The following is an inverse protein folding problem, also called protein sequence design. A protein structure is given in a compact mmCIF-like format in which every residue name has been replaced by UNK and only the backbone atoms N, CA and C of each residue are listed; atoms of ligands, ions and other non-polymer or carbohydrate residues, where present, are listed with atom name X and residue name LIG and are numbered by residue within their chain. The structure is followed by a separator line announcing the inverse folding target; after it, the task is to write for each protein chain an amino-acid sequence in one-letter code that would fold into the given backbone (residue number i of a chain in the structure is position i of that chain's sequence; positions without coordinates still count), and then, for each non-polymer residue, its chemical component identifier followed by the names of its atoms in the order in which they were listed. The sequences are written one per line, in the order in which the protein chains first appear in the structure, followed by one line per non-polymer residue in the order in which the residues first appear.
data_IF_285659466962
#
_entry.id   IF_285659466962
#
_cell.length_a   1.000
_cell.length_b   1.000
_cell.length_c   1.000
_cell.angle_alpha   90.00
_cell.angle_beta   90.00
_cell.angle_gamma   90.00
#
_symmetry.space_group_name_H-M   'P 1'
#
loop_
_entity.id
_entity.type
_entity.pdbx_description
1 polymer ?
#
# COMPACT_ATOMS: atom_id res chain seq x y z
N UNK A 1 -5.65 8.03 -8.69
CA UNK A 1 -5.27 8.54 -7.70
C UNK A 1 -3.77 8.86 -7.61
N UNK A 2 -3.72 10.07 -7.17
CA UNK A 2 -2.11 11.30 -7.55
C UNK A 2 -1.46 10.39 -6.36
N UNK A 3 -2.10 9.95 -5.12
CA UNK A 3 -0.97 9.66 -4.17
C UNK A 3 -1.03 8.48 -3.37
N UNK A 4 -0.27 7.51 -3.02
CA UNK A 4 -0.10 6.25 -2.58
C UNK A 4 -1.37 6.05 -1.38
N UNK A 5 -1.57 4.71 -1.47
CA UNK A 5 -2.00 3.98 0.13
C UNK A 5 -0.90 3.12 0.88
N UNK A 6 -0.72 3.41 2.30
CA UNK A 6 0.40 2.64 2.70
C UNK A 6 -0.61 2.10 4.52
N UNK A 7 0.37 1.07 4.97
CA UNK A 7 0.31 0.62 6.16
C UNK A 7 1.45 1.35 7.10
N UNK A 8 1.17 1.91 8.47
CA UNK A 8 2.08 1.85 9.55
C UNK A 8 2.55 0.44 10.20
N UNK A 9 4.09 0.32 9.86
CA UNK A 9 4.22 -1.03 10.63
C UNK A 9 4.43 -0.76 12.54
N UNK A 10 3.91 0.32 12.94
CA UNK A 10 3.42 0.52 13.98
C UNK A 10 2.23 -0.55 14.36
N UNK A 11 1.53 -0.53 13.48
CA UNK A 11 0.44 -1.69 13.64
C UNK A 11 0.75 -3.20 12.92
N UNK A 12 1.41 -3.34 13.20
CA UNK A 12 2.42 -4.40 12.54
C UNK A 12 3.51 -5.16 13.61
N UNK A 13 3.95 -4.73 14.87
CA UNK A 13 4.59 -4.58 15.65
C UNK A 13 5.20 -5.94 16.17
N UNK A 14 4.45 -6.88 15.97
CA UNK A 14 4.45 -8.59 16.54
C UNK A 14 4.95 -9.30 15.38
N UNK A 15 5.37 -8.25 14.15
CA UNK A 15 5.63 -9.53 12.63
C UNK A 15 6.86 -9.01 12.89
N UNK A 16 7.92 -9.94 11.94
CA UNK A 16 9.33 -9.48 11.23
C UNK A 16 8.70 -8.57 9.96
N UNK A 17 9.45 -7.64 10.18
CA UNK A 17 9.74 -6.75 9.39
C UNK A 17 9.15 -7.39 8.01
N UNK A 18 10.28 -8.05 7.34
CA UNK A 18 10.25 -8.76 6.22
C UNK A 18 8.56 -9.47 5.90
N UNK A 19 8.19 -10.25 7.10
CA UNK A 19 6.68 -10.44 6.93
C UNK A 19 5.59 -9.98 6.81
N UNK A 20 5.82 -8.80 7.47
CA UNK A 20 4.83 -7.52 7.95
C UNK A 20 4.71 -6.66 6.04
N UNK A 21 5.85 -6.33 5.47
CA UNK A 21 6.21 -5.94 4.25
C UNK A 21 5.42 -6.84 3.23
N UNK A 22 5.84 -8.16 3.50
CA UNK A 22 5.17 -9.18 2.69
C UNK A 22 3.69 -9.31 2.24
N UNK A 23 2.77 -8.78 3.73
CA UNK A 23 1.07 -8.91 3.87
C UNK A 23 1.18 -7.82 4.00
N UNK A 24 1.42 -6.82 3.74
CA UNK A 24 1.14 -5.13 3.31
C UNK A 24 1.00 -4.92 1.85
N UNK A 25 1.95 -5.82 1.13
CA UNK A 25 1.90 -5.97 -0.36
C UNK A 25 1.15 -6.74 -0.81
N UNK A 26 0.37 -7.47 -0.17
CA UNK A 26 -0.42 -9.02 -0.79
C UNK A 26 -1.34 -8.46 -0.71
N UNK A 27 -1.85 -7.36 -0.02
CA UNK A 27 -2.81 -6.55 0.24
C UNK A 27 -3.50 -5.68 0.01
N UNK A 28 -2.51 -5.53 -1.13
CA UNK A 28 -2.88 -3.92 -2.05
C UNK A 28 -2.35 -2.56 -1.81
N UNK A 29 -1.81 -2.44 -0.62
CA UNK A 29 -0.84 -1.07 -0.22
C UNK A 29 0.25 -1.30 -1.43
N UNK A 30 0.38 0.28 -1.35
CA UNK A 30 1.75 0.10 -2.79
C UNK A 30 2.70 1.19 -1.75
N UNK A 31 2.43 2.04 -0.45
CA UNK A 31 3.45 1.95 0.28
C UNK A 31 3.58 1.69 2.05
N UNK A 32 4.50 2.13 2.65
CA UNK A 32 4.42 1.64 4.18
C UNK A 32 5.10 2.71 4.94
N UNK A 33 4.23 3.35 5.60
CA UNK A 33 5.29 3.97 7.09
C UNK A 33 5.68 3.04 7.88
N UNK A 34 7.02 3.19 7.55
CA UNK A 34 8.42 2.42 8.65
C UNK A 34 8.94 3.35 9.74
N UNK A 35 8.05 2.68 11.25
CA UNK A 35 8.13 3.11 12.40
C UNK A 35 9.41 2.37 12.88
N UNK A 36 10.77 3.15 13.00
CA UNK A 36 11.97 2.63 13.45
C UNK A 36 11.79 2.14 14.71
N UNK A 37 11.71 0.74 14.88
CA UNK A 37 11.99 0.33 16.38
C UNK A 37 12.82 -0.90 16.83
N UNK A 38 13.06 -1.30 18.07
CA UNK A 38 14.18 -2.57 18.44
C UNK A 38 13.50 -3.91 17.48
N UNK A 39 12.14 -4.21 17.35
CA UNK A 39 11.90 -5.31 16.55
C UNK A 39 11.91 -5.17 14.71
N UNK A 40 12.14 -3.74 14.16
CA UNK A 40 12.01 -3.79 12.80
C UNK A 40 13.58 -3.30 12.68
N UNK A 41 13.55 -1.77 11.99
CA UNK A 41 14.86 -1.35 11.91
C UNK A 41 15.30 -0.40 13.23
N UNK A 42 16.32 -0.69 14.00
CA UNK A 42 16.80 -0.53 15.23
C UNK A 42 17.64 0.51 14.72
N UNK A 43 17.37 2.05 14.44
CA UNK A 43 18.61 2.79 14.17
C UNK A 43 19.29 3.15 15.21
N UNK A 44 19.82 2.46 16.27
CA UNK A 44 20.93 2.35 17.50
C UNK A 44 21.76 0.43 17.02
N UNK A 45 21.39 0.01 16.12
CA UNK A 45 21.40 -1.51 16.24
C UNK A 45 23.08 -1.81 15.19
N UNK A 46 23.90 -2.65 15.74
CA UNK A 46 25.06 -2.45 15.07
C UNK A 46 25.17 -2.43 13.94
N UNK A 47 23.93 -3.88 12.73
CA UNK A 47 24.29 -3.93 11.68
C UNK A 47 23.54 -2.83 10.94
N UNK A 48 22.80 -1.73 11.23
CA UNK A 48 21.63 -0.95 10.77
C UNK A 48 21.98 -0.44 9.15
N UNK A 49 23.55 0.14 9.09
CA UNK A 49 23.46 0.49 7.78
C UNK A 49 23.06 -1.02 6.82
N UNK A 50 23.33 -2.31 6.92
CA UNK A 50 23.54 -3.78 6.33
C UNK A 50 21.79 -3.68 6.28
N UNK A 51 21.19 -3.89 7.02
CA UNK A 51 19.32 -3.94 7.24
C UNK A 51 19.11 -3.19 6.61
N UNK A 52 19.21 -1.76 6.11
CA UNK A 52 18.57 -0.53 5.54
C UNK A 52 18.76 -1.12 4.36
N UNK A 53 19.89 -1.36 3.71
CA UNK A 53 20.44 -1.85 2.54
C UNK A 53 18.99 -3.13 2.61
N UNK A 54 18.89 -3.96 2.96
CA UNK A 54 18.31 -5.28 3.03
C UNK A 54 16.88 -4.65 2.93
N UNK A 55 16.60 -4.22 3.26
CA UNK A 55 15.38 -3.50 3.61
C UNK A 55 14.72 -2.37 2.27
N UNK A 56 15.89 -1.88 2.22
CA UNK A 56 15.56 -0.87 1.04
C UNK A 56 15.52 -1.71 -0.05
N UNK A 57 16.42 -2.91 -0.57
CA UNK A 57 16.19 -3.69 -1.56
C UNK A 57 14.66 -4.49 -1.22
N UNK A 58 14.02 -5.26 -0.58
CA UNK A 58 12.86 -5.57 0.06
C UNK A 58 11.94 -4.63 -0.65
N UNK A 59 11.75 -3.27 -0.21
CA UNK A 59 10.61 -2.36 -0.61
C UNK A 59 10.72 -1.99 -2.16
N UNK A 60 11.89 -1.95 -2.79
CA UNK A 60 12.04 -2.05 -3.98
C UNK A 60 11.14 -3.12 -4.83
N UNK A 61 11.94 -4.57 -3.87
CA UNK A 61 11.12 -5.61 -4.89
C UNK A 61 9.57 -5.93 -4.93
N UNK A 62 9.28 -5.62 -3.30
CA UNK A 62 7.51 -5.81 -3.47
C UNK A 62 6.96 -3.88 -3.87
N UNK A 63 7.80 -3.14 -4.52
CA UNK A 63 7.32 -1.88 -5.04
C UNK A 63 6.25 -0.96 -4.24
N UNK A 64 6.94 -0.95 -2.58
CA UNK A 64 6.54 0.00 -1.63
C UNK A 64 7.31 1.01 -1.33
N UNK A 65 6.28 2.87 -1.42
CA UNK A 65 7.27 3.23 -1.35
C UNK A 65 6.96 3.69 0.09
N UNK A 66 7.80 4.38 0.76
CA UNK A 66 8.32 4.50 2.39
C UNK A 66 8.66 5.84 2.73
N UNK A 67 7.58 6.21 3.92
CA UNK A 67 7.78 7.12 5.11
C UNK A 67 8.25 6.75 6.50
N UNK A 68 9.76 7.38 6.61
CA UNK A 68 10.29 6.86 8.13
C UNK A 68 9.34 7.33 9.70
N UNK A 69 8.89 7.04 10.40
CA UNK A 69 8.13 7.28 11.49
C UNK A 69 9.38 6.96 12.86
N UNK A 70 8.60 8.03 13.63
CA UNK A 70 9.33 7.77 15.06
C UNK A 70 8.84 7.69 16.25
N UNK A 71 7.43 7.25 15.60
CA UNK A 71 6.67 6.84 17.12
C UNK A 71 7.07 6.07 17.85
N UNK A 72 8.11 5.11 17.94
CA UNK A 72 8.56 3.96 18.34
C UNK A 72 8.36 3.74 20.26
N UNK A 73 7.50 3.23 21.33
CA UNK A 73 7.49 3.50 22.27
C UNK A 73 8.35 3.47 23.08
N UNK A 74 9.35 2.69 23.48
CA UNK A 74 10.46 3.08 24.16
C UNK A 74 12.25 2.57 23.64
N UNK A 75 12.03 3.41 22.51
CA UNK A 75 13.41 2.96 21.48
C UNK A 75 14.61 4.10 22.63
N UNK A 76 14.49 5.26 22.83
CA UNK A 76 15.25 5.61 23.63
C UNK A 76 15.13 5.80 25.35
N UNK A 77 14.26 5.10 25.93
CA UNK A 77 14.19 4.66 26.90
C UNK A 77 13.80 3.93 27.38
N UNK A 78 13.64 3.00 27.86
CA UNK A 78 13.16 1.27 28.17
C UNK A 78 12.21 1.92 29.29
N UNK A 79 12.27 2.66 30.14
CA UNK A 79 11.24 2.74 31.10
C UNK A 79 9.95 3.86 30.75
N UNK A 80 10.58 5.06 30.11
CA UNK A 80 9.51 6.40 29.83
C UNK A 80 8.88 6.29 28.28
N UNK A 81 7.86 6.13 28.41
CA UNK A 81 7.33 5.80 26.85
C UNK A 81 7.68 7.36 25.75
N UNK A 82 8.45 7.36 24.57
CA UNK A 82 8.73 8.64 24.07
C UNK A 82 9.89 9.16 24.35
N UNK A 83 9.86 9.20 25.55
CA UNK A 83 10.98 9.86 25.96
C UNK A 83 12.39 9.79 25.29
N UNK A 84 13.44 11.15 25.20
CA UNK A 84 13.19 12.21 25.59
C UNK A 84 12.59 12.41 24.10
N UNK A 85 11.60 13.77 24.15
CA UNK A 85 11.28 14.13 23.09
C UNK A 85 12.35 16.04 22.67
N UNK A 86 11.38 16.51 22.26
CA UNK A 86 11.84 17.94 22.11
C UNK A 86 11.79 19.75 22.50
N UNK A 87 10.80 18.84 23.61
CA UNK A 87 10.87 19.71 25.21
C UNK A 87 11.37 19.38 26.04
N UNK A 88 11.69 18.27 26.22
CA UNK A 88 12.73 17.64 27.08
C UNK A 88 13.99 18.41 27.28
N UNK A 89 14.45 18.71 28.71
CA UNK A 89 15.86 19.19 29.31
C UNK A 89 16.50 19.36 28.21
N UNK A 90 16.95 17.61 28.04
CA UNK A 90 18.00 17.10 27.46
C UNK A 90 17.62 16.07 26.30
N UNK A 91 17.03 17.16 24.88
CA UNK A 91 16.77 16.96 23.97
C UNK A 91 18.21 16.41 22.86
N UNK A 92 19.32 16.07 23.62
CA UNK A 92 20.21 16.22 22.29
C UNK A 92 19.98 14.26 22.13
N UNK A 93 19.27 13.43 22.66
CA UNK A 93 19.34 12.33 22.20
C UNK A 93 17.86 12.20 21.43
N UNK A 94 17.66 13.28 21.38
CA UNK A 94 15.83 13.05 20.57
C UNK A 94 16.67 13.20 19.40
N UNK A 95 17.33 14.49 19.46
CA UNK A 95 18.14 15.43 17.92
C UNK A 95 18.62 14.45 17.58
N UNK A 96 19.43 13.34 18.09
CA UNK A 96 20.38 12.30 17.76
C UNK A 96 19.38 11.03 16.85
N UNK A 97 18.49 11.08 17.11
CA UNK A 97 17.67 9.80 16.99
C UNK A 97 16.87 10.61 15.60
N UNK A 98 16.61 11.57 15.98
CA UNK A 98 15.52 12.45 14.36
C UNK A 98 17.06 12.74 13.31
N UNK A 99 18.17 12.39 13.45
CA UNK A 99 19.17 12.70 12.42
C UNK A 99 19.44 11.77 12.05
N UNK A 100 19.76 10.32 12.88
CA UNK A 100 19.84 9.23 12.21
C UNK A 100 18.65 8.47 11.41
N UNK A 101 17.61 8.74 11.98
CA UNK A 101 16.19 8.74 11.13
C UNK A 101 16.08 9.20 9.46
N UNK A 102 16.58 10.10 9.79
CA UNK A 102 16.78 10.86 8.30
C UNK A 102 18.09 10.39 7.46
N UNK A 103 19.27 9.90 8.02
CA UNK A 103 19.88 9.16 7.19
C UNK A 103 19.58 8.08 7.00
N UNK A 104 18.49 7.02 7.43
CA UNK A 104 18.02 5.98 7.31
C UNK A 104 17.61 6.23 6.24
N UNK A 105 16.35 7.23 6.50
CA UNK A 105 15.11 7.37 5.36
C UNK A 105 15.69 7.73 3.77
N UNK A 106 17.13 8.50 3.72
CA UNK A 106 17.49 8.93 2.92
C UNK A 106 18.00 7.80 2.05
N UNK A 107 18.24 6.73 2.61
CA UNK A 107 19.53 5.22 2.83
C UNK A 107 18.07 4.77 1.68
N UNK A 108 17.18 4.38 2.50
CA UNK A 108 16.10 3.86 1.74
C UNK A 108 14.71 4.33 0.91
N UNK A 109 15.25 5.71 0.39
CA UNK A 109 14.97 6.28 -0.43
C UNK A 109 13.30 7.06 -0.21
N UNK A 110 13.09 7.33 0.91
CA UNK A 110 11.95 7.32 2.19
C UNK A 110 11.47 9.15 1.30
N UNK A 111 10.15 9.51 1.28
CA UNK A 111 9.89 10.89 1.31
C UNK A 111 9.92 11.47 2.32
N UNK A 112 9.84 11.40 3.62
CA UNK A 112 10.21 12.23 4.55
C UNK A 112 10.62 11.16 5.89
N UNK A 113 11.18 12.04 7.09
CA UNK A 113 10.80 11.54 8.39
C UNK A 113 9.71 12.04 9.20
N UNK A 114 8.58 11.43 10.24
CA UNK A 114 7.65 12.50 10.50
C UNK A 114 8.06 12.13 12.08
N UNK A 115 7.80 13.58 12.79
CA UNK A 115 7.94 13.47 14.21
C UNK A 115 7.49 14.52 14.72
N UNK A 116 6.93 14.19 15.97
CA UNK A 116 5.88 15.02 16.41
C UNK A 116 6.98 15.58 17.74
N UNK A 117 6.05 16.60 18.43
CA UNK A 117 6.89 17.72 19.16
C UNK A 117 6.96 17.02 20.71
N UNK A 118 6.10 16.51 21.25
CA UNK A 118 6.29 15.63 22.80
C UNK A 118 5.04 16.23 23.88
N UNK A 119 5.03 15.88 24.80
CA UNK A 119 4.33 16.24 25.80
C UNK A 119 5.09 16.90 26.81
N UNK A 120 4.86 18.16 27.40
CA UNK A 120 5.60 19.20 28.01
C UNK A 120 5.41 19.08 29.96
N UNK A 121 6.11 18.69 30.42
CA UNK A 121 5.75 18.99 31.85
C UNK A 121 6.46 20.35 32.70
N UNK A 122 7.01 21.18 31.84
CA UNK A 122 7.01 22.69 31.65
C UNK A 122 6.19 23.71 30.95
N UNK A 123 6.63 25.19 31.35
CA UNK A 123 5.00 26.22 31.03
C UNK A 123 5.51 25.79 29.12
N UNK A 124 4.55 26.65 29.07
CA UNK A 124 4.14 26.49 27.41
C UNK A 124 5.37 27.54 26.51
N UNK A 125 6.06 28.81 27.05
CA UNK A 125 7.24 29.55 26.19
C UNK A 125 8.20 28.47 26.64
N UNK A 126 8.53 28.26 27.11
CA UNK A 126 9.87 27.34 27.54
C UNK A 126 10.02 26.18 26.60
N UNK A 127 8.57 25.05 26.77
CA UNK A 127 8.20 23.94 26.29
C UNK A 127 9.05 24.15 24.23
N UNK A 128 8.13 25.60 24.03
CA UNK A 128 8.44 26.34 22.24
C UNK A 128 9.49 26.44 22.29
N UNK A 129 9.90 27.66 23.08
CA UNK A 129 11.80 27.54 22.89
C UNK A 129 12.61 26.30 22.41
N UNK A 130 12.06 25.16 23.30
CA UNK A 130 12.95 24.01 23.48
C UNK A 130 12.74 23.14 22.08
N UNK A 131 11.29 23.29 21.23
CA UNK A 131 10.85 22.63 20.08
C UNK A 131 11.96 23.60 19.08
N UNK A 132 11.33 24.95 19.05
CA UNK A 132 11.96 25.34 18.58
C UNK A 132 13.40 25.65 18.12
N UNK A 133 14.24 25.44 19.02
CA UNK A 133 15.64 25.27 18.89
C UNK A 133 15.88 24.01 18.89
N UNK A 134 15.35 22.70 19.15
CA UNK A 134 15.38 21.29 18.53
C UNK A 134 15.17 21.24 16.93
N UNK A 135 14.33 21.84 16.62
CA UNK A 135 13.84 21.84 15.12
C UNK A 135 14.90 22.54 14.26
N UNK A 136 15.41 23.82 14.79
CA UNK A 136 16.60 24.70 13.76
C UNK A 136 17.67 23.85 13.99
N UNK A 137 18.26 23.23 14.87
CA UNK A 137 19.35 21.78 15.00
C UNK A 137 19.12 21.04 13.71
N UNK A 138 18.16 20.39 13.15
CA UNK A 138 17.24 19.26 12.90
C UNK A 138 18.12 20.17 11.25
N UNK A 139 17.17 21.11 11.03
CA UNK A 139 17.71 21.86 10.11
C UNK A 139 18.75 22.13 9.46
N UNK A 140 19.59 22.62 10.76
CA UNK A 140 20.97 22.96 10.73
C UNK A 140 22.07 22.25 10.07
N UNK A 141 21.52 21.02 10.61
CA UNK A 141 22.01 19.50 10.12
C UNK A 141 22.24 19.16 8.36
N UNK A 142 21.27 20.13 8.09
CA UNK A 142 21.20 20.00 6.25
C UNK A 142 20.84 18.61 6.03
N UNK A 143 19.67 18.24 6.30
CA UNK A 143 19.07 16.65 5.91
C UNK A 143 18.83 16.36 4.74
N UNK A 144 18.86 15.00 4.41
CA UNK A 144 18.79 14.80 2.87
C UNK A 144 17.63 14.56 2.74
N UNK A 145 16.56 14.09 3.37
CA UNK A 145 15.15 14.31 3.01
C UNK A 145 14.41 15.23 3.74
N UNK A 146 12.89 15.77 3.45
CA UNK A 146 12.44 16.76 4.63
C UNK A 146 11.70 15.75 6.22
N UNK A 147 11.69 16.64 6.89
CA UNK A 147 10.49 16.48 8.29
C UNK A 147 9.30 16.71 7.95
N UNK A 148 8.96 16.10 8.31
CA UNK A 148 7.08 16.37 8.64
C UNK A 148 6.98 16.66 10.20
N UNK A 149 6.30 17.90 10.23
CA UNK A 149 6.22 18.00 11.89
C UNK A 149 4.68 17.63 12.09
N UNK A 150 4.29 16.26 12.92
CA UNK A 150 2.98 15.71 13.69
C UNK A 150 2.07 16.85 14.15
N UNK A 151 0.92 17.33 14.64
CA UNK A 151 0.16 18.22 15.89
C UNK A 151 -0.36 16.49 15.98
N UNK A 152 -0.01 16.76 17.59
CA UNK A 152 -0.65 15.52 17.81
C UNK A 152 -1.36 15.77 19.77
N UNK A 153 -2.38 14.93 19.53
CA UNK A 153 -3.52 15.85 21.15
C UNK A 153 -2.56 15.38 21.80
N UNK A 154 -2.81 16.69 22.89
CA UNK A 154 -1.63 17.00 24.08
C UNK A 154 -0.50 16.70 23.91
N UNK A 155 0.07 17.17 23.26
CA UNK A 155 1.63 17.86 22.83
C UNK A 155 1.75 18.75 22.51
N UNK A 156 2.67 19.78 22.95
CA UNK A 156 3.03 21.09 22.93
C UNK A 156 3.02 21.60 21.26
N UNK A 157 2.29 20.58 20.31
CA UNK A 157 2.31 21.04 18.95
C UNK A 157 0.53 20.02 18.92
N UNK A 158 -0.50 20.49 18.96
CA UNK A 158 -1.25 20.19 19.00
C UNK A 158 -2.24 20.31 17.50
N UNK A 159 -2.32 21.68 17.40
CA UNK A 159 -3.00 22.13 16.30
C UNK A 159 -1.84 22.37 14.77
N UNK A 160 -2.43 21.78 13.70
CA UNK A 160 -1.94 22.43 12.48
C UNK A 160 -1.55 23.79 12.60
N UNK A 161 -2.19 24.69 13.09
CA UNK A 161 -2.16 26.36 13.35
C UNK A 161 -1.07 26.29 13.92
N UNK A 162 -0.49 25.52 14.75
CA UNK A 162 0.52 26.06 15.74
C UNK A 162 1.74 25.57 15.04
N UNK A 163 1.97 24.37 13.98
CA UNK A 163 2.55 23.85 13.62
C UNK A 163 3.28 24.62 12.52
N UNK A 164 1.96 25.30 11.75
CA UNK A 164 2.45 26.54 10.90
C UNK A 164 2.82 27.99 11.26
N UNK A 165 2.48 28.01 12.63
CA UNK A 165 3.31 29.07 13.12
C UNK A 165 4.79 28.73 13.48
N UNK A 166 4.90 27.64 13.91
CA UNK A 166 6.34 27.10 13.80
C UNK A 166 7.45 27.30 13.23
N UNK A 167 6.70 26.99 11.79
CA UNK A 167 7.63 27.27 10.50
C UNK A 167 7.49 28.28 9.92
N UNK A 168 6.60 29.52 10.16
CA UNK A 168 6.47 30.94 10.15
C UNK A 168 7.66 31.49 10.94
N UNK A 169 7.78 31.22 12.03
CA UNK A 169 9.04 31.76 13.33
C UNK A 169 10.08 31.31 12.61
N UNK A 170 10.86 29.76 11.98
CA UNK A 170 11.32 29.01 11.40
C UNK A 170 12.14 30.14 10.02
N UNK A 171 11.25 30.60 9.56
CA UNK A 171 11.41 31.32 8.57
C UNK A 171 10.92 30.33 7.53
N UNK A 172 9.83 29.45 7.49
CA UNK A 172 9.33 29.02 5.99
C UNK A 172 10.29 28.34 5.68
N UNK A 173 11.08 27.25 6.17
CA UNK A 173 12.09 26.52 5.51
C UNK A 173 11.66 25.28 4.50
N UNK A 174 11.90 25.09 3.51
CA UNK A 174 11.27 23.65 2.67
C UNK A 174 11.66 22.66 2.83
N UNK A 175 12.37 22.10 3.62
CA UNK A 175 12.86 20.88 4.54
C UNK A 175 12.20 20.54 6.12
N UNK A 176 11.03 21.49 5.74
CA UNK A 176 10.12 20.89 7.43
C UNK A 176 8.74 21.45 6.77
N UNK A 177 7.94 20.03 6.24
CA UNK A 177 6.74 20.23 6.18
C UNK A 177 5.77 19.62 7.08
N UNK A 178 4.63 19.01 6.93
CA UNK A 178 3.40 18.64 7.38
C UNK A 178 3.21 17.59 7.53
N UNK A 179 3.52 16.53 8.34
CA UNK A 179 2.70 15.09 8.86
C UNK A 179 1.04 15.69 9.48
N UNK A 180 -0.04 15.02 8.94
CA UNK A 180 -1.10 15.08 8.99
C UNK A 180 -2.03 14.18 9.31
N UNK A 181 -1.94 13.78 10.48
CA UNK A 181 -3.10 13.06 11.08
C UNK A 181 -4.32 12.68 11.01
N UNK A 182 -5.43 12.43 10.12
CA UNK A 182 -6.72 12.74 9.71
C UNK A 182 -7.24 12.53 11.24
N UNK A 183 -7.27 11.66 11.66
CA UNK A 183 -8.02 11.39 12.87
C UNK A 183 -7.68 12.17 13.97
N UNK A 184 -6.02 12.70 14.58
CA UNK A 184 -6.05 13.89 15.46
C UNK A 184 -6.96 15.37 14.84
N UNK A 185 -7.11 15.37 13.33
CA UNK A 185 -7.82 16.56 12.94
C UNK A 185 -9.51 16.62 13.45
N UNK A 186 -10.21 15.07 13.30
CA UNK A 186 -10.94 14.79 14.43
C UNK A 186 -11.36 14.82 15.42
N UNK A 187 -10.31 14.55 16.51
CA UNK A 187 -10.02 14.44 17.85
C UNK A 187 -10.14 16.17 18.39
N UNK A 188 -9.04 16.86 17.81
CA UNK A 188 -8.81 18.13 18.84
C UNK A 188 -9.03 19.23 17.47
N UNK A 189 -9.23 19.47 16.41
CA UNK A 189 -9.04 20.48 15.51
C UNK A 189 -10.47 20.76 15.17
N UNK A 190 -10.69 22.39 15.30
CA UNK A 190 -11.85 22.87 15.00
C UNK A 190 -12.52 22.48 13.59
N UNK A 191 -11.73 22.53 12.73
CA UNK A 191 -11.98 22.07 11.61
C UNK A 191 -12.27 20.85 10.89
N UNK A 192 -12.76 20.40 10.29
CA UNK A 192 -12.75 18.59 9.58
C UNK A 192 -11.33 18.68 9.01
N UNK A 193 -11.17 16.99 8.48
CA UNK A 193 -9.86 16.56 8.43
C UNK A 193 -9.96 17.07 6.65
N UNK A 194 -10.78 16.81 5.86
CA UNK A 194 -11.04 17.76 4.69
C UNK A 194 -10.29 19.29 4.75
N UNK A 195 -10.46 20.22 5.49
CA UNK A 195 -10.44 21.24 5.49
C UNK A 195 -9.00 21.35 6.18
N UNK A 196 -8.48 21.10 6.89
CA UNK A 196 -7.06 20.65 7.43
C UNK A 196 -6.10 20.42 6.33
N UNK A 197 -6.88 19.14 5.54
CA UNK A 197 -5.77 18.61 4.12
C UNK A 197 -5.48 20.07 3.20
N UNK A 198 -6.87 20.55 3.06
CA UNK A 198 -6.43 21.98 2.13
C UNK A 198 -5.66 22.99 2.90
N UNK A 199 -5.76 23.45 3.89
CA UNK A 199 -5.35 24.15 4.89
C UNK A 199 -3.75 23.78 5.03
N UNK A 200 -3.10 23.04 4.61
CA UNK A 200 -1.81 22.11 4.60
C UNK A 200 -1.67 21.85 3.34
N UNK A 201 -1.96 21.96 2.42
CA UNK A 201 -2.02 22.02 0.84
C UNK A 201 -0.32 21.72 0.62
N UNK A 202 0.24 22.07 0.05
CA UNK A 202 1.36 21.93 -0.39
C UNK A 202 2.55 21.14 0.41
N UNK A 203 2.20 22.04 1.79
CA UNK A 203 3.11 21.36 3.21
C UNK A 203 2.94 20.23 3.13
N UNK A 204 2.20 19.34 2.78
CA UNK A 204 1.86 18.27 2.92
C UNK A 204 2.79 16.96 2.48
N UNK A 205 3.75 16.59 3.21
CA UNK A 205 4.98 15.75 3.38
C UNK A 205 4.25 13.82 3.72
N UNK A 206 3.78 14.20 4.27
CA UNK A 206 3.34 12.53 4.76
C UNK A 206 1.45 12.65 5.42
N UNK A 207 0.77 11.43 5.37
CA UNK A 207 -0.72 11.70 5.59
C UNK A 207 -0.83 10.49 6.76
N UNK A 208 -1.19 10.17 7.69
CA UNK A 208 -2.11 9.37 8.58
C UNK A 208 -3.22 9.17 8.80
N UNK A 209 -3.78 8.02 8.19
CA UNK A 209 -4.91 7.75 8.44
C UNK A 209 -5.49 6.73 9.05
N UNK A 210 -6.58 7.29 10.14
CA UNK A 210 -7.21 6.69 10.77
C UNK A 210 -8.60 6.82 10.62
N UNK A 211 -9.41 6.71 12.43
CA UNK A 211 -10.62 7.30 12.51
C UNK A 211 -10.51 7.50 13.84
N UNK A 212 -10.95 8.57 14.79
CA UNK A 212 -10.99 8.60 15.49
C UNK A 212 -12.98 9.86 16.00
N UNK A 213 -12.68 10.04 17.51
CA UNK A 213 -13.96 10.31 17.82
C UNK A 213 -13.81 11.86 18.52
N UNK A 214 -14.37 13.11 18.53
CA UNK A 214 -14.17 14.22 19.27
C UNK A 214 -13.91 14.29 20.56
N UNK A 215 -12.59 15.04 20.80
CA UNK A 215 -12.42 15.13 22.46
C UNK A 215 -11.72 13.94 22.69
N UNK A 216 -11.24 12.76 22.12
CA UNK A 216 -10.54 11.43 22.10
C UNK A 216 -9.29 11.20 21.70
N UNK A 217 -8.20 11.38 21.77
CA UNK A 217 -6.88 10.65 21.50
C UNK A 217 -7.15 8.98 21.49
N UNK A 218 -7.59 8.73 20.86
CA UNK A 218 -7.80 6.99 20.30
C UNK A 218 -7.73 6.36 18.96
N UNK A 219 -6.80 5.67 18.38
CA UNK A 219 -6.65 5.85 16.94
C UNK A 219 -7.70 4.57 16.81
N UNK A 220 -8.61 4.73 15.67
CA UNK A 220 -10.11 3.36 15.51
C UNK A 220 -9.56 3.18 14.16
N UNK A 221 -10.20 1.94 14.20
CA UNK A 221 -10.74 1.28 12.14
C UNK A 221 -11.61 2.55 11.73
N UNK A 222 -11.64 2.69 10.56
CA UNK A 222 -12.50 3.48 9.61
C UNK A 222 -14.12 3.00 10.11
N UNK A 223 -14.56 4.11 10.50
CA UNK A 223 -16.07 3.48 10.93
C UNK A 223 -16.20 3.33 11.98
N UNK A 224 -15.39 3.14 13.05
CA UNK A 224 -15.71 3.25 14.34
C UNK A 224 -15.70 4.98 14.82
N UNK A 225 -15.47 5.93 14.47
CA UNK A 225 -15.37 7.36 14.85
C UNK A 225 -16.20 7.78 13.96
N UNK A 226 -15.94 9.36 13.72
CA UNK A 226 -16.46 10.35 12.84
C UNK A 226 -15.75 10.85 11.72
N UNK A 227 -14.56 10.31 11.54
CA UNK A 227 -13.72 10.58 10.65
C UNK A 227 -15.10 10.29 8.85
N UNK A 228 -14.92 11.65 8.08
CA UNK A 228 -15.68 11.65 6.22
C UNK A 228 -14.21 11.16 5.65
N UNK A 229 -14.24 9.60 5.77
CA UNK A 229 -13.17 9.25 4.98
C UNK A 229 -12.86 9.70 3.33
N UNK A 230 -14.46 9.87 3.26
CA UNK A 230 -14.27 9.87 1.34
C UNK A 230 -14.31 11.54 0.96
N UNK A 231 -14.18 12.47 2.11
CA UNK A 231 -14.30 13.72 1.74
C UNK A 231 -12.89 14.03 2.19
N UNK A 232 -12.33 13.51 2.74
CA UNK A 232 -11.21 13.24 3.21
C UNK A 232 -10.33 13.10 1.79
N UNK A 233 -10.35 11.86 1.80
CA UNK A 233 -9.09 11.62 0.01
C UNK A 233 -9.32 12.08 -0.47
N UNK A 234 -10.87 13.00 -0.87
CA UNK A 234 -10.72 13.46 -2.14
C UNK A 234 -9.93 14.78 -2.12
N UNK A 235 -10.17 15.76 -0.74
CA UNK A 235 -9.59 16.57 -0.55
C UNK A 235 -7.69 16.55 -0.60
N UNK A 236 -6.98 15.23 -0.35
CA UNK A 236 -5.74 14.94 -1.20
C UNK A 236 -5.80 15.14 -2.49
N UNK A 237 -6.70 14.57 -3.20
CA UNK A 237 -6.73 14.64 -4.69
C UNK A 237 -6.72 15.99 -5.68
N UNK A 238 -7.48 16.91 -4.62
CA UNK A 238 -7.55 18.02 -5.26
C UNK A 238 -6.61 19.32 -4.93
N UNK A 239 -5.75 19.01 -3.80
CA UNK A 239 -4.74 19.77 -3.42
C UNK A 239 -3.45 19.15 -4.30
N UNK A 240 -3.18 18.07 -5.12
CA UNK A 240 -2.44 17.64 -5.67
C UNK A 240 -1.56 16.69 -4.90
N UNK A 241 -2.03 16.05 -4.20
CA UNK A 241 -1.06 15.58 -3.09
C UNK A 241 -0.54 14.15 -3.71
N UNK A 242 0.99 13.88 -3.73
CA UNK A 242 1.51 12.90 -4.55
C UNK A 242 2.40 11.90 -3.89
N UNK A 243 2.13 11.76 -2.21
CA UNK A 243 3.19 11.36 -1.52
C UNK A 243 2.21 10.17 -0.68
N UNK A 244 2.52 9.40 0.05
CA UNK A 244 1.92 8.17 1.25
C UNK A 244 0.66 8.97 2.10
N UNK A 245 -0.42 8.22 1.88
CA UNK A 245 -1.49 8.21 3.02
C UNK A 245 -1.56 7.09 3.74
N UNK A 246 -0.78 6.74 4.91
CA UNK A 246 -0.83 5.67 5.69
C UNK A 246 -1.70 5.60 6.63
N UNK A 247 -1.98 3.85 6.89
CA UNK A 247 -3.33 3.68 7.83
C UNK A 247 -2.24 3.71 9.24
N UNK A 248 -2.59 4.09 10.16
CA UNK A 248 -1.98 4.56 11.60
C UNK A 248 -2.79 3.72 12.45
N UNK A 249 -2.60 2.60 12.80
CA UNK A 249 -3.13 1.82 13.75
C UNK A 249 -2.35 1.56 14.57
N UNK A 250 -1.65 1.44 15.97
CA UNK A 250 -0.52 1.07 16.84
C UNK A 250 -0.95 0.46 18.03
N UNK A 251 -2.16 0.44 18.29
CA UNK A 251 -2.74 -0.47 19.15
C UNK A 251 -3.59 -2.17 18.59
N UNK A 252 -3.67 -1.88 17.30
CA UNK A 252 -4.10 -2.89 16.30
C UNK A 252 -3.20 -4.36 15.93
N UNK A 253 -2.05 -4.39 16.98
CA UNK A 253 -0.76 -5.28 16.32
C UNK A 253 -1.25 -6.69 16.61
N UNK A 254 -2.31 -6.65 17.42
CA UNK A 254 -2.95 -8.24 18.05
C UNK A 254 -3.74 -8.96 16.39
N UNK A 255 -4.33 -7.97 15.88
CA UNK A 255 -4.66 -8.63 14.29
C UNK A 255 -4.71 -7.73 13.27
N UNK A 256 -3.16 -7.83 13.04
CA UNK A 256 -2.95 -6.96 11.77
C UNK A 256 -3.39 -7.48 10.96
N UNK A 257 -3.35 -8.66 10.40
CA UNK A 257 -3.19 -8.88 8.60
C UNK A 257 -4.90 -8.69 8.97
N UNK A 258 -5.57 -9.01 9.35
CA UNK A 258 -7.00 -8.62 9.29
C UNK A 258 -7.65 -7.13 9.87
N UNK A 259 -7.03 -6.41 10.61
CA UNK A 259 -7.28 -5.05 10.22
C UNK A 259 -6.39 -4.38 9.39
N UNK A 260 -5.60 -4.44 8.07
CA UNK A 260 -5.26 -3.96 7.33
C UNK A 260 -6.07 -4.45 6.18
N UNK A 261 -6.21 -5.46 6.27
CA UNK A 261 -7.64 -5.87 5.37
C UNK A 261 -8.88 -4.84 5.04
N UNK A 262 -9.23 -5.07 6.38
CA UNK A 262 -10.30 -4.15 6.25
C UNK A 262 -10.08 -3.09 5.87
N UNK A 263 -8.92 -2.08 7.06
CA UNK A 263 -9.03 -1.06 6.10
C UNK A 263 -8.38 -0.24 4.49
N UNK A 264 -8.04 -1.41 4.02
CA UNK A 264 -7.71 -1.03 2.35
C UNK A 264 -9.24 -1.43 2.09
N UNK A 265 -9.99 -2.31 2.91
CA UNK A 265 -11.45 -2.44 1.97
C UNK A 265 -12.58 -1.22 2.04
N UNK A 266 -12.00 -0.64 3.43
CA UNK A 266 -12.82 1.14 3.59
C UNK A 266 -12.05 1.34 2.95
N UNK A 267 -10.82 2.02 2.47
CA UNK A 267 -10.07 3.42 1.86
C UNK A 267 -10.62 2.87 0.22
N UNK A 268 -10.45 1.76 -0.60
CA UNK A 268 -11.52 1.23 -1.70
C UNK A 268 -12.64 2.02 -1.48
N UNK A 269 -13.67 1.42 -0.49
CA UNK A 269 -14.58 2.17 -0.84
C UNK A 269 -14.80 3.01 -0.65
N UNK A 270 -14.30 4.10 0.42
CA UNK A 270 -14.11 5.59 0.41
C UNK A 270 -14.15 6.24 -0.73
N UNK A 271 -13.03 5.64 -1.80
CA UNK A 271 -12.47 5.74 -3.20
C UNK A 271 -13.07 5.83 -4.38
N UNK A 272 -14.21 4.80 -4.33
CA UNK A 272 -15.05 4.07 -5.53
C UNK A 272 -15.52 5.55 -5.61
N UNK A 273 -16.09 5.12 -7.52
CA UNK A 273 -16.82 6.65 -8.32
C UNK A 273 -18.22 6.20 -8.04
N UNK A 274 -18.84 6.94 -7.34
CA UNK A 274 -20.36 6.67 -7.21
C UNK A 274 -20.69 5.73 -8.07
N UNK A 275 -20.81 5.95 -8.88
CA UNK A 275 -21.42 4.87 -10.63
C UNK A 275 -20.78 3.50 -10.37
N UNK A 276 -19.91 2.92 -9.48
CA UNK A 276 -19.84 1.45 -9.72
C UNK A 276 -20.63 0.70 -8.23
N UNK A 277 -20.51 2.18 -7.45
CA UNK A 277 -21.38 1.30 -6.03
C UNK A 277 -22.73 1.20 -6.43
N UNK A 278 -22.98 2.72 -7.24
CA UNK A 278 -24.51 2.03 -8.12
C UNK A 278 -24.77 1.29 -8.97
N UNK A 279 -23.73 0.92 -9.89
CA UNK A 279 -23.67 -0.09 -10.89
C UNK A 279 -23.74 -1.92 -10.24
N UNK A 280 -23.09 -1.91 -9.21
CA UNK A 280 -22.98 -3.00 -8.12
C UNK A 280 -24.66 -3.31 -7.47
N UNK A 281 -25.15 -2.03 -7.00
CA UNK A 281 -26.26 -2.23 -6.10
C UNK A 281 -27.30 -2.84 -7.55
N UNK A 282 -27.65 -2.18 -8.35
CA UNK A 282 -27.86 -2.62 -9.62
C UNK A 282 -27.61 -4.07 -10.29
N UNK A 283 -26.59 -4.33 -10.17
CA UNK A 283 -26.37 -6.14 -10.68
C UNK A 283 -27.08 -7.31 -9.43
N UNK A 284 -26.62 -6.55 -8.05
CA UNK A 284 -27.55 -7.25 -7.48
C UNK A 284 -29.24 -7.31 -6.88
N UNK A 285 -29.52 -6.09 -7.97
CA UNK A 285 -31.06 -6.45 -7.53
C UNK A 285 -31.42 -7.32 -9.06
N UNK A 286 -30.85 -6.85 -10.39
CA UNK A 286 -30.81 -7.41 -11.33
C UNK A 286 -30.02 -8.02 -11.82
N UNK A 287 -29.83 -9.28 -12.30
CA UNK A 287 -28.62 -9.81 -13.06
C UNK A 287 -28.42 -9.25 -14.23
N UNK A 288 -29.24 -9.33 -14.85
CA UNK A 288 -29.34 -8.84 -15.98
C UNK A 288 -28.78 -7.61 -16.81
N UNK A 289 -28.79 -6.66 -15.44
CA UNK A 289 -28.38 -5.23 -15.59
C UNK A 289 -26.76 -5.49 -16.05
N UNK A 290 -26.27 -6.32 -15.61
CA UNK A 290 -24.70 -6.24 -15.57
C UNK A 290 -24.10 -6.33 -17.36
N UNK A 291 -25.22 -6.86 -18.31
CA UNK A 291 -25.11 -6.88 -19.22
C UNK A 291 -24.53 -5.64 -20.12
N UNK A 292 -25.42 -4.44 -19.46
CA UNK A 292 -25.09 -3.08 -19.93
C UNK A 292 -24.43 -2.18 -19.02
N UNK A 293 -23.92 -2.71 -17.94
CA UNK A 293 -22.90 -2.39 -16.50
C UNK A 293 -21.58 -2.48 -17.23
N UNK A 294 -21.27 -3.35 -17.44
CA UNK A 294 -19.97 -4.15 -17.72
C UNK A 294 -19.73 -3.90 -19.06
N UNK A 295 -19.83 -3.30 -20.13
CA UNK A 295 -18.96 -2.75 -20.95
C UNK A 295 -18.85 -1.32 -20.92
N UNK A 296 -19.66 -0.99 -20.27
CA UNK A 296 -19.32 0.35 -19.15
C UNK A 296 -18.63 1.24 -18.89
N UNK A 297 -17.60 0.06 -18.01
CA UNK A 297 -16.97 0.25 -16.89
C UNK A 297 -16.20 1.29 -17.18
N UNK A 298 -15.18 0.87 -18.47
CA UNK A 298 -14.00 1.65 -18.37
C UNK A 298 -13.84 3.50 -19.23
N UNK A 299 -15.39 3.51 -19.09
CA UNK A 299 -15.56 4.49 -19.28
C UNK A 299 -15.54 5.30 -17.98
N UNK A 300 -16.29 5.04 -17.13
CA UNK A 300 -16.29 5.82 -15.32
C UNK A 300 -14.88 5.22 -14.70
N UNK A 301 -14.09 4.14 -14.89
CA UNK A 301 -13.24 4.17 -13.51
C UNK A 301 -11.56 3.80 -14.90
N UNK A 302 -11.73 4.17 -15.96
CA UNK A 302 -10.99 4.23 -16.31
C UNK A 302 -9.51 2.98 -16.85
N UNK A 303 -8.65 2.80 -17.69
CA UNK A 303 -8.53 1.84 -17.59
C UNK A 303 -6.76 1.66 -17.18
N UNK A 304 -6.04 2.34 -16.55
CA UNK A 304 -4.87 2.56 -16.34
C UNK A 304 -4.87 1.10 -14.72
N UNK A 305 -3.20 0.57 -15.52
CA UNK A 305 -2.74 -0.22 -14.39
C UNK A 305 -2.88 0.35 -12.67
N UNK A 306 -2.92 -0.88 -12.48
CA UNK A 306 -3.12 -0.68 -10.65
C UNK A 306 -1.62 -0.40 -10.25
N UNK A 307 -0.65 -1.05 -10.70
CA UNK A 307 0.63 -0.97 -10.11
C UNK A 307 1.60 -0.52 -11.13
N UNK A 308 1.24 0.57 -11.96
CA UNK A 308 2.23 0.37 -13.10
C UNK A 308 3.73 0.71 -12.69
N UNK A 309 4.55 0.92 -11.19
CA UNK A 309 5.63 1.03 -11.26
C UNK A 309 6.45 -0.22 -11.46
N UNK A 310 6.14 -1.20 -10.86
CA UNK A 310 6.33 -2.98 -10.53
C UNK A 310 5.31 -3.65 -12.14
N UNK A 311 4.28 -2.98 -12.75
CA UNK A 311 3.19 -4.00 -13.43
C UNK A 311 2.82 -2.75 -14.46
N UNK A 312 3.83 -2.03 -15.35
CA UNK A 312 3.19 -1.40 -15.94
C UNK A 312 2.12 -1.56 -16.89
N UNK A 313 2.12 -2.67 -17.60
CA UNK A 313 0.95 -3.32 -18.71
C UNK A 313 -0.13 -3.92 -17.51
N UNK A 314 0.05 -4.12 -16.24
CA UNK A 314 -1.14 -4.80 -15.78
C UNK A 314 -1.21 -5.81 -15.54
N UNK A 315 -0.42 -6.71 -16.06
CA UNK A 315 -0.36 -8.37 -16.28
C UNK A 315 -0.42 -9.24 -15.17
N UNK A 316 0.07 -8.47 -13.94
CA UNK A 316 0.01 -9.32 -12.97
C UNK A 316 -0.87 -8.68 -11.78
N UNK A 317 -1.40 -7.52 -11.83
CA UNK A 317 -1.79 -6.98 -11.05
C UNK A 317 -3.70 -6.19 -11.37
N UNK A 318 -3.69 -6.31 -12.97
CA UNK A 318 -4.74 -5.77 -13.27
C UNK A 318 -4.60 -4.35 -13.99
N UNK A 319 -5.82 -3.70 -14.39
CA UNK A 319 -5.89 -2.38 -14.37
C UNK A 319 -7.22 -2.41 -13.88
N UNK A 320 -7.53 -0.67 -13.36
CA UNK A 320 -8.97 -0.07 -12.86
C UNK A 320 -9.89 -0.95 -13.21
N UNK A 321 -10.42 -0.83 -14.42
CA UNK A 321 -11.23 -1.78 -15.41
C UNK A 321 -11.55 -3.06 -15.06
N UNK A 322 -10.31 -3.57 -15.13
CA UNK A 322 -10.55 -5.12 -14.33
C UNK A 322 -11.40 -5.74 -13.00
N UNK A 323 -10.59 -4.64 -12.20
CA UNK A 323 -10.62 -4.91 -10.62
C UNK A 323 -12.60 -4.82 -10.52
N UNK A 324 -13.00 -3.62 -11.31
CA UNK A 324 -14.17 -2.85 -11.05
C UNK A 324 -15.48 -3.96 -11.74
N UNK A 325 -14.93 -4.43 -13.22
CA UNK A 325 -15.66 -5.71 -13.69
C UNK A 325 -15.64 -6.86 -13.01
N UNK A 326 -14.62 -7.49 -12.29
CA UNK A 326 -14.62 -8.24 -11.39
C UNK A 326 -15.71 -8.33 -9.82
N UNK A 327 -15.42 -6.70 -9.93
CA UNK A 327 -16.40 -6.59 -8.81
C UNK A 327 -17.66 -6.61 -8.76
N UNK A 328 -18.29 -6.29 -10.41
CA UNK A 328 -19.51 -6.50 -10.95
C UNK A 328 -19.98 -7.67 -11.09
N UNK A 329 -19.01 -8.37 -11.14
CA UNK A 329 -19.31 -10.29 -11.27
C UNK A 329 -19.32 -10.99 -9.85
N UNK A 330 -18.64 -10.16 -8.65
CA UNK A 330 -18.67 -10.67 -7.48
C UNK A 330 -20.09 -10.31 -7.13
N UNK A 331 -20.88 -9.56 -7.61
CA UNK A 331 -22.57 -8.73 -7.08
C UNK A 331 -23.50 -9.58 -7.61
N UNK A 332 -23.15 -10.48 -8.86
CA UNK A 332 -24.49 -11.18 -9.71
C UNK A 332 -24.38 -12.92 -8.45
N UNK A 333 -25.49 -13.14 -8.28
CA UNK A 333 -26.19 -14.29 -7.71
C UNK A 333 -25.30 -15.52 -7.89
N UNK A 334 -24.94 -15.71 -9.29
CA UNK A 334 -24.52 -17.21 -10.17
C UNK A 334 -23.69 -16.49 -11.30
N UNK A 335 -22.71 -17.62 -11.71
CA UNK A 335 -21.90 -17.62 -12.81
C UNK A 335 -22.69 -17.46 -14.54
N UNK A 336 -24.16 -17.30 -14.48
CA UNK A 336 -25.41 -17.79 -15.57
C UNK A 336 -24.68 -16.82 -16.90
N UNK A 337 -24.31 -15.16 -16.11
CA UNK A 337 -23.88 -14.44 -17.06
C UNK A 337 -22.52 -14.81 -17.91
N UNK A 338 -21.37 -15.22 -16.85
CA UNK A 338 -19.99 -15.29 -17.81
C UNK A 338 -19.96 -15.61 -19.03
N UNK A 339 -20.21 -16.90 -19.30
CA UNK A 339 -20.26 -17.09 -20.71
C UNK A 339 -20.40 -16.08 -21.64
N UNK A 340 -21.65 -15.73 -22.00
CA UNK A 340 -21.96 -14.60 -22.82
C UNK A 340 -21.32 -13.15 -22.39
N UNK A 341 -20.75 -12.77 -21.24
CA UNK A 341 -20.03 -11.63 -21.22
C UNK A 341 -18.76 -11.98 -21.98
N UNK A 342 -18.05 -13.03 -21.51
CA UNK A 342 -17.06 -13.56 -21.94
C UNK A 342 -16.80 -13.64 -23.76
N UNK A 343 -17.91 -14.55 -23.99
CA UNK A 343 -18.18 -14.61 -25.89
C UNK A 343 -17.93 -13.48 -26.44
N UNK A 344 -19.25 -12.65 -26.14
CA UNK A 344 -19.23 -11.88 -26.90
C UNK A 344 -18.61 -10.17 -26.65
N UNK A 345 -17.56 -10.51 -25.53
CA UNK A 345 -17.23 -9.06 -25.25
C UNK A 345 -15.62 -9.01 -25.91
N UNK A 346 -15.08 -7.65 -25.76
CA UNK A 346 -14.07 -6.92 -26.22
C UNK A 346 -12.59 -7.57 -25.35
N UNK A 347 -11.69 -7.53 -25.88
CA UNK A 347 -10.80 -8.05 -25.05
C UNK A 347 -10.63 -7.58 -23.83
N UNK A 348 -10.86 -6.29 -23.65
CA UNK A 348 -10.76 -5.95 -21.96
C UNK A 348 -11.56 -6.30 -21.52
N UNK A 349 -12.98 -6.61 -21.60
CA UNK A 349 -13.87 -7.49 -20.98
C UNK A 349 -14.24 -8.57 -21.00
N UNK A 350 -13.39 -9.69 -21.69
CA UNK A 350 -12.76 -10.70 -21.62
C UNK A 350 -11.54 -10.80 -20.36
N UNK A 351 -10.92 -9.69 -20.73
CA UNK A 351 -9.69 -9.95 -19.59
C UNK A 351 -10.25 -9.91 -17.95
N UNK A 352 -11.74 -8.92 -17.79
CA UNK A 352 -12.22 -8.48 -16.82
C UNK A 352 -13.20 -9.84 -16.45
N UNK A 353 -14.06 -10.28 -17.18
CA UNK A 353 -14.55 -11.82 -16.31
C UNK A 353 -13.33 -12.99 -16.22
N UNK A 354 -12.18 -12.90 -16.85
CA UNK A 354 -10.67 -14.32 -16.13
C UNK A 354 -10.11 -13.44 -14.96
N UNK A 355 -10.43 -12.01 -14.48
CA UNK A 355 -9.90 -11.89 -13.41
C UNK A 355 -11.06 -11.76 -12.62
N UNK A 356 -12.26 -11.79 -12.83
CA UNK A 356 -13.39 -11.69 -11.94
C UNK A 356 -13.75 -13.38 -11.52
N UNK A 357 -12.97 -14.36 -12.06
CA UNK A 357 -13.12 -15.82 -11.91
C UNK A 357 -12.73 -16.36 -10.45
N UNK A 358 -13.83 -16.65 -9.24
CA UNK A 358 -13.47 -16.65 -8.02
C UNK A 358 -13.05 -18.33 -8.37
N UNK A 359 -12.34 -18.75 -6.90
CA UNK A 359 -12.65 -19.95 -6.61
C UNK A 359 -13.48 -21.18 -6.37
N UNK A 360 -14.67 -20.73 -5.99
CA UNK A 360 -15.90 -21.02 -5.42
C UNK A 360 -17.10 -20.30 -6.97
N UNK A 361 -15.86 -20.17 -8.20
CA UNK A 361 -17.13 -20.18 -9.25
C UNK A 361 -17.16 -21.46 -9.88
N UNK A 362 -18.53 -21.73 -10.67
CA UNK A 362 -19.03 -22.92 -11.19
C UNK A 362 -17.73 -23.80 -12.11
N UNK A 363 -17.06 -24.49 -11.78
CA UNK A 363 -15.94 -25.45 -12.75
C UNK A 363 -16.30 -25.32 -13.97
N UNK A 364 -18.07 -26.09 -14.41
CA UNK A 364 -18.71 -26.06 -15.48
C UNK A 364 -18.67 -25.05 -16.37
N UNK A 365 -19.06 -23.50 -16.02
CA UNK A 365 -18.69 -22.53 -16.63
C UNK A 365 -16.87 -21.60 -16.11
N UNK A 366 -16.56 -21.39 -15.46
CA UNK A 366 -15.46 -21.25 -15.73
C UNK A 366 -13.98 -21.93 -16.37
N UNK A 367 -13.77 -23.21 -16.34
CA UNK A 367 -13.04 -24.14 -17.22
C UNK A 367 -12.81 -23.92 -17.91
N UNK A 368 -14.13 -24.27 -19.10
CA UNK A 368 -14.26 -23.88 -20.72
C UNK A 368 -13.85 -22.13 -20.99
N UNK A 369 -13.73 -21.59 -20.29
CA UNK A 369 -13.20 -20.16 -20.32
C UNK A 369 -11.84 -19.98 -20.17
N UNK A 370 -11.08 -20.30 -19.32
CA UNK A 370 -9.94 -20.40 -18.64
C UNK A 370 -9.00 -20.91 -19.95
N UNK A 371 -9.50 -22.44 -20.70
CA UNK A 371 -9.21 -22.91 -21.65
C UNK A 371 -9.13 -22.24 -22.82
N UNK A 372 -10.04 -21.83 -23.45
CA UNK A 372 -10.06 -20.60 -24.39
C UNK A 372 -9.17 -19.91 -23.99
N UNK A 373 -8.79 -18.81 -23.09
CA UNK A 373 -8.24 -17.51 -23.03
C UNK A 373 -6.69 -18.26 -22.96
N UNK A 374 -6.80 -20.05 -22.44
CA UNK A 374 -5.37 -20.22 -22.93
C UNK A 374 -4.38 -20.57 -24.15
N UNK A 375 -5.66 -21.09 -25.07
CA UNK A 375 -5.48 -20.81 -26.80
C UNK A 375 -5.32 -19.85 -27.32
N UNK A 376 -5.62 -18.39 -26.85
CA UNK A 376 -5.73 -17.56 -27.61
C UNK A 376 -3.95 -16.98 -27.22
N UNK A 377 -3.33 -16.24 -28.59
CA UNK A 377 -2.16 -15.61 -28.45
C UNK A 377 -2.16 -14.24 -28.19
N UNK A 378 -3.03 -14.09 -26.73
CA UNK A 378 -2.87 -12.34 -26.25
C UNK A 378 -2.62 -12.61 -25.26
N UNK A 379 -1.18 -12.16 -24.42
CA UNK A 379 -0.68 -12.44 -23.38
C UNK A 379 -1.70 -11.75 -22.19
N UNK A 380 -2.80 -10.61 -22.48
CA UNK A 380 -3.30 -9.74 -21.20
C UNK A 380 -4.13 -10.88 -21.07
N UNK A 381 -4.64 -11.74 -22.12
CA UNK A 381 -5.52 -13.10 -21.39
C UNK A 381 -5.03 -14.05 -21.00
N UNK A 382 -3.93 -14.35 -21.51
CA UNK A 382 -3.30 -15.55 -20.79
C UNK A 382 -2.85 -15.68 -19.42
N UNK A 383 -2.87 -14.13 -19.27
CA UNK A 383 -1.74 -13.86 -18.23
C UNK A 383 -3.28 -13.61 -16.66
N UNK A 384 -4.59 -13.22 -17.61
CA UNK A 384 -5.33 -13.11 -16.29
C UNK A 384 -5.67 -14.66 -16.17
N UNK A 385 -5.83 -15.41 -17.74
CA UNK A 385 -6.66 -17.12 -17.32
C UNK A 385 -5.66 -17.54 -16.12
N UNK A 386 -4.16 -17.33 -15.46
CA UNK A 386 -3.59 -18.14 -14.76
C UNK A 386 -3.87 -17.58 -13.42
N UNK A 387 -5.12 -16.92 -12.74
CA UNK A 387 -5.48 -16.36 -11.74
C UNK A 387 -6.05 -17.77 -10.84
N UNK A 388 -6.46 -17.36 -9.33
CA UNK A 388 -6.86 -18.04 -8.49
C UNK A 388 -7.71 -19.09 -9.16
N UNK A 389 -8.81 -18.99 -10.10
CA UNK A 389 -9.45 -20.04 -10.44
C UNK A 389 -8.58 -21.16 -11.22
N UNK A 390 -7.69 -20.61 -11.95
CA UNK A 390 -6.87 -22.00 -12.61
C UNK A 390 -6.15 -22.68 -11.62
N UNK A 391 -5.56 -22.26 -10.86
CA UNK A 391 -5.17 -22.42 -9.83
C UNK A 391 -5.52 -23.64 -8.74
N UNK A 392 -6.84 -23.41 -8.94
CA UNK A 392 -8.17 -24.32 -8.09
C UNK A 392 -8.83 -25.18 -8.89
N UNK A 393 -8.74 -25.40 -10.21
CA UNK A 393 -9.42 -26.01 -10.99
C UNK A 393 -9.52 -26.48 -12.34
N UNK A 394 -7.77 -25.81 -12.43
CA UNK A 394 -7.19 -26.68 -13.69
C UNK A 394 -6.45 -28.11 -13.62
N UNK A 395 -6.82 -29.15 -14.31
CA UNK A 395 -5.68 -30.15 -14.05
C UNK A 395 -4.34 -29.59 -14.39
N UNK A 396 -3.45 -30.89 -13.63
CA UNK A 396 -2.06 -30.92 -13.21
C UNK A 396 -1.40 -30.21 -14.98
N UNK A 397 -2.32 -30.87 -16.15
CA UNK A 397 -1.62 -31.08 -17.42
C UNK A 397 -1.51 -29.83 -18.05
N UNK A 398 -3.09 -29.22 -18.02
CA UNK A 398 -3.37 -27.73 -18.63
C UNK A 398 -2.60 -26.58 -17.73
N UNK A 399 -2.62 -26.93 -16.11
CA UNK A 399 -2.02 -26.01 -15.56
C UNK A 399 -0.47 -25.39 -15.81
N UNK A 400 0.15 -26.93 -16.06
CA UNK A 400 2.08 -26.78 -16.47
C UNK A 400 1.73 -26.03 -17.80
N UNK A 401 1.46 -26.71 -18.50
CA UNK A 401 0.83 -25.48 -20.08
C UNK A 401 0.68 -24.06 -20.36
N UNK A 402 -0.14 -24.13 -19.32
CA UNK A 402 -0.35 -22.31 -19.17
C UNK A 402 0.62 -22.04 -18.54
N UNK A 403 1.89 -22.31 -17.34
CA UNK A 403 2.43 -21.80 -16.93
C UNK A 403 3.73 -21.86 -18.06
N UNK A 404 4.11 -23.02 -18.96
CA UNK A 404 4.80 -22.69 -20.22
C UNK A 404 4.41 -21.58 -21.20
N UNK A 405 3.12 -21.49 -21.32
CA UNK A 405 2.90 -20.52 -22.31
C UNK A 405 2.87 -19.31 -21.67
N UNK A 406 3.13 -18.85 -20.72
CA UNK A 406 3.30 -17.54 -19.96
C UNK A 406 4.86 -17.30 -20.53
N UNK A 407 5.45 -17.88 -19.99
CA UNK A 407 7.48 -18.45 -20.26
C UNK A 407 7.15 -17.70 -21.87
N UNK A 408 7.05 -18.74 -22.57
CA UNK A 408 7.35 -18.52 -24.54
C UNK A 408 6.61 -17.16 -24.37
N UNK A 409 5.51 -16.80 -23.99
CA UNK A 409 4.85 -15.42 -24.77
C UNK A 409 5.53 -14.09 -23.84
N UNK A 410 6.36 -14.52 -22.30
CA UNK A 410 7.10 -13.57 -21.91
C UNK A 410 6.28 -12.61 -21.22
N UNK A 411 5.27 -13.57 -20.44
CA UNK A 411 4.47 -13.11 -19.19
C UNK A 411 4.85 -12.98 -17.82
N UNK A 412 5.24 -12.56 -17.30
CA UNK A 412 5.68 -12.43 -15.83
C UNK A 412 5.06 -13.80 -14.70
N UNK A 413 6.00 -14.71 -14.44
CA UNK A 413 5.35 -16.01 -13.70
C UNK A 413 4.76 -15.14 -12.34
N UNK A 414 4.84 -13.99 -12.31
CA UNK A 414 3.76 -13.31 -10.67
C UNK A 414 2.38 -13.16 -11.03
N UNK A 415 1.91 -13.30 -12.30
CA UNK A 415 0.64 -13.64 -12.87
C UNK A 415 0.22 -14.77 -12.65
N UNK A 416 1.01 -15.89 -12.05
CA UNK A 416 0.83 -17.26 -11.71
C UNK A 416 0.23 -17.74 -10.35
N UNK A 417 -1.04 -17.65 -9.88
CA UNK A 417 -1.25 -17.56 -8.50
C UNK A 417 -0.88 -19.25 -8.09
N UNK A 418 -0.55 -19.09 -7.23
CA UNK A 418 -0.18 -19.99 -6.13
C UNK A 418 0.86 -21.19 -6.72
N UNK A 419 2.00 -20.77 -7.64
CA UNK A 419 3.08 -21.06 -8.55
C UNK A 419 3.81 -21.80 -7.53
N UNK A 420 4.36 -21.49 -6.62
CA UNK A 420 5.06 -22.15 -5.42
C UNK A 420 4.48 -23.17 -4.80
N UNK A 421 3.32 -23.02 -4.53
CA UNK A 421 2.74 -24.24 -3.87
C UNK A 421 2.59 -25.21 -4.68
N UNK A 422 2.25 -24.57 -6.11
CA UNK A 422 1.94 -25.89 -7.17
C UNK A 422 3.38 -26.17 -8.14
N UNK A 423 4.26 -25.67 -8.13
CA UNK A 423 5.46 -26.02 -9.29
C UNK A 423 5.91 -27.90 -8.12
N UNK A 424 5.74 -28.42 -9.35
CA UNK A 424 7.30 -29.61 -9.14
C UNK A 424 7.59 -30.46 -10.08
N UNK A 425 8.13 -31.29 -9.57
CA UNK A 425 9.31 -32.34 -10.89
C UNK A 425 9.13 -31.69 -12.09
N UNK A 426 7.93 -32.08 -12.49
CA UNK A 426 7.46 -32.71 -14.25
C UNK A 426 7.49 -30.66 -14.71
N UNK A 427 7.06 -29.95 -13.65
CA UNK A 427 7.06 -28.18 -14.10
C UNK A 427 8.40 -28.23 -14.60
N UNK A 428 9.21 -28.46 -13.67
CA UNK A 428 10.78 -28.01 -13.61
C UNK A 428 11.39 -28.75 -14.88
N UNK A 429 11.13 -29.82 -15.04
CA UNK A 429 11.36 -30.49 -16.38
C UNK A 429 11.09 -29.76 -17.34
N UNK A 430 10.11 -29.64 -17.60
CA UNK A 430 9.63 -28.88 -18.99
C UNK A 430 10.44 -28.02 -18.85
N UNK A 431 10.21 -26.81 -17.90
CA UNK A 431 10.84 -25.72 -18.20
C UNK A 431 12.36 -25.59 -18.03
N UNK A 432 12.90 -26.78 -17.62
CA UNK A 432 14.21 -26.97 -18.30
C UNK A 432 14.68 -27.56 -19.88
N UNK A 433 13.64 -28.14 -20.45
CA UNK A 433 13.15 -28.42 -21.64
C UNK A 433 13.59 -26.81 -22.62
N UNK A 434 12.37 -26.30 -22.09
CA UNK A 434 12.34 -24.79 -22.50
C UNK A 434 13.44 -23.92 -22.66
N UNK A 435 14.26 -23.65 -21.40
CA UNK A 435 15.33 -22.79 -21.26
C UNK A 435 16.30 -23.44 -21.75
N UNK A 436 16.47 -24.89 -22.21
CA UNK A 436 18.26 -25.61 -23.02
C UNK A 436 17.21 -25.36 -24.74
N UNK A 437 16.47 -25.25 -25.43
CA UNK A 437 15.76 -25.06 -26.45
C UNK A 437 15.80 -23.30 -26.94
N UNK A 438 15.66 -22.54 -25.94
CA UNK A 438 16.08 -20.56 -26.05
C UNK A 438 17.61 -20.92 -25.95
N UNK A 439 18.63 -21.15 -25.24
CA UNK A 439 19.85 -21.03 -25.39
C UNK A 439 20.36 -21.87 -26.68
N UNK A 440 19.89 -23.07 -26.92
CA UNK A 440 20.28 -23.24 -28.32
C UNK A 440 19.97 -22.87 -29.63
N UNK A 441 19.44 -22.14 -29.37
CA UNK A 441 18.76 -21.14 -30.72
C UNK A 441 19.34 -19.35 -30.31
N UNK A 442 20.07 -19.38 -29.76
CA UNK A 442 21.02 -18.30 -28.88
C UNK A 442 20.20 -17.08 -28.54
N UNK A 443 18.73 -18.01 -27.83
CA UNK A 443 18.02 -16.88 -27.16
C UNK A 443 18.10 -16.53 -26.13
N UNK A 444 17.70 -15.62 -25.38
CA UNK A 444 17.70 -15.35 -24.01
C UNK A 444 16.36 -16.11 -22.86
N UNK A 445 16.92 -16.94 -21.70
CA UNK A 445 16.31 -17.67 -21.31
C UNK A 445 15.40 -16.25 -20.21
N UNK A 446 13.94 -16.47 -20.03
CA UNK A 446 13.19 -15.56 -19.05
C UNK A 446 14.17 -15.32 -17.43
N UNK A 447 14.07 -14.68 -16.76
CA UNK A 447 14.35 -14.63 -15.54
C UNK A 447 13.63 -15.63 -14.54
N UNK A 448 12.17 -15.42 -14.49
CA UNK A 448 11.44 -16.40 -14.07
C UNK A 448 11.67 -18.03 -14.29
N UNK A 449 12.42 -18.29 -15.43
CA UNK A 449 12.70 -19.56 -15.92
C UNK A 449 13.74 -19.88 -14.80
N UNK A 450 14.52 -19.28 -14.70
CA UNK A 450 15.78 -19.48 -14.38
C UNK A 450 15.50 -19.42 -12.32
N UNK A 451 14.86 -18.68 -11.85
CA UNK A 451 14.39 -18.28 -10.79
C UNK A 451 13.00 -19.77 -10.27
N UNK A 452 12.47 -20.40 -11.20
CA UNK A 452 11.77 -21.11 -11.05
C UNK A 452 12.77 -22.47 -10.62
N UNK A 453 13.36 -22.75 -11.86
CA UNK A 453 14.68 -24.13 -11.80
C UNK A 453 15.59 -23.65 -10.50
N UNK A 454 16.09 -22.31 -10.03
CA UNK A 454 16.78 -22.44 -8.71
C UNK A 454 16.10 -22.90 -7.43
N UNK A 455 15.04 -22.25 -7.52
CA UNK A 455 13.84 -22.78 -6.52
C UNK A 455 13.81 -24.35 -6.20
N UNK A 456 13.65 -25.19 -7.35
CA UNK A 456 13.60 -26.78 -7.53
C UNK A 456 14.95 -27.28 -7.15
N UNK A 457 15.70 -26.69 -6.77
CA UNK A 457 17.24 -27.47 -6.63
C UNK A 457 17.55 -27.02 -5.18
N UNK A 458 16.66 -26.56 -4.52
CA UNK A 458 17.16 -25.78 -3.27
C UNK A 458 15.88 -27.23 -2.29
#
# INVERSE_FOLDING_TARGET
MTFELGYGTNGFANHRLHDALAVIADLGYTGVALTLDHHHLDPYGPNVAAETERVAARLDALGLRVVVETGARYLLDPTRKHHPTLVSDDQDTRVDFLLRAADIAADLGADCVSFWSGVSDVDEATAWKRLRDGVARLLDACPRVPFGLEPEPGMAVQHLTEALTLRTELGEPEMLGITLDVGHCVAVEPDDAATCVRQAGELLVNVQLDDMVHGVHEHLEFGAGTLDLAATLAALTEVGYTGLAAVELPRHSHAAPDVARRSMAALRAAMDPPWLVEAEARVRADAAAIRSLFPAVGRHVGRDAVRPRVDARGWVHGTADDLARARLIAALPDASELPDLYRYGDDAEKRGVLRGLRPSTDPSVGVPIVQDALRTNDPRLVAAAMGPFAAAHLDRHAWRHGVLKCLFMGIPLGAVSRLDDLADAELARMVADFAAERQAAGRAVPVDATDLLRKARA
#
